data_IF_984832441950
#
_entry.id   IF_984832441950
#
_cell.length_a   1.000
_cell.length_b   1.000
_cell.length_c   1.000
_cell.angle_alpha   90.00
_cell.angle_beta   90.00
_cell.angle_gamma   90.00
#
_symmetry.space_group_name_H-M   'P 1'
#
loop_
_entity.id
_entity.type
_entity.pdbx_description
1 polymer ?
#
# COMPACT_ATOMS: atom_id res chain seq x y z
N UNK A 1 6.98 -6.14 -11.29
CA UNK A 1 7.08 -7.94 -11.58
C UNK A 1 7.21 -8.42 -10.72
N UNK A 2 8.55 -8.04 -9.78
CA UNK A 2 9.15 -8.98 -9.15
C UNK A 2 8.28 -9.28 -7.72
N UNK A 3 7.60 -8.40 -7.08
CA UNK A 3 6.93 -8.06 -5.94
C UNK A 3 5.51 -9.20 -5.97
N UNK A 4 5.27 -9.04 -7.57
CA UNK A 4 3.83 -9.39 -7.56
C UNK A 4 4.12 -11.13 -7.73
N UNK A 5 5.41 -11.23 -8.38
CA UNK A 5 5.42 -13.03 -8.05
C UNK A 5 5.63 -13.00 -6.72
N UNK A 6 6.45 -12.67 -6.15
CA UNK A 6 6.74 -12.96 -4.53
C UNK A 6 5.36 -13.33 -3.45
N UNK A 7 4.47 -11.85 -4.23
CA UNK A 7 3.01 -11.96 -3.29
C UNK A 7 2.11 -13.62 -3.71
N UNK A 8 2.24 -13.82 -5.32
CA UNK A 8 1.16 -14.90 -5.78
C UNK A 8 2.30 -16.50 -5.29
N UNK A 9 3.21 -16.42 -5.41
CA UNK A 9 4.23 -17.39 -5.00
C UNK A 9 3.95 -17.58 -3.23
N UNK A 10 3.87 -16.38 -2.07
CA UNK A 10 3.23 -16.46 -1.01
C UNK A 10 2.04 -17.09 -0.76
N UNK A 11 0.78 -16.42 -1.56
CA UNK A 11 -0.35 -17.11 -1.38
C UNK A 11 -0.55 -18.55 -1.99
N UNK A 12 0.04 -18.82 -3.17
CA UNK A 12 -0.08 -20.09 -3.38
C UNK A 12 0.96 -21.44 -2.08
N UNK A 13 1.98 -21.42 -1.84
CA UNK A 13 2.27 -21.68 -0.82
C UNK A 13 2.27 -21.72 0.54
N UNK A 14 1.42 -20.85 1.04
CA UNK A 14 0.73 -20.28 2.17
C UNK A 14 -0.92 -21.39 1.96
N UNK A 15 -1.59 -21.24 1.52
CA UNK A 15 -2.30 -22.08 1.02
C UNK A 15 -2.42 -23.52 0.59
N UNK A 16 -1.43 -24.08 0.31
CA UNK A 16 -1.15 -25.34 -0.35
C UNK A 16 -0.59 -25.94 1.34
N UNK A 17 0.43 -25.31 1.72
CA UNK A 17 1.00 -25.77 3.14
C UNK A 17 -0.60 -25.75 4.08
N UNK A 18 -1.30 -24.88 3.98
CA UNK A 18 -1.90 -24.86 4.83
C UNK A 18 -3.33 -25.76 5.08
N UNK A 19 -3.64 -26.02 3.74
CA UNK A 19 -4.13 -27.48 3.29
C UNK A 19 -3.66 -29.19 3.37
N UNK A 20 -2.69 -28.60 3.29
CA UNK A 20 -1.35 -30.35 3.60
C UNK A 20 -1.46 -30.16 5.20
N UNK A 21 -1.32 -29.46 6.01
CA UNK A 21 -1.28 -29.59 7.65
C UNK A 21 -2.10 -29.87 8.11
N UNK A 22 -3.81 -29.41 7.60
CA UNK A 22 -4.41 -29.39 8.42
C UNK A 22 -6.12 -29.62 7.86
N UNK A 23 -5.36 -31.41 7.23
CA UNK A 23 -6.46 -31.87 6.74
C UNK A 23 -7.52 -31.87 5.42
N UNK A 24 -6.64 -31.13 4.66
CA UNK A 24 -7.21 -30.66 3.13
C UNK A 24 -8.35 -29.54 2.46
N UNK A 25 -8.95 -29.36 3.84
CA UNK A 25 -10.33 -28.30 3.47
C UNK A 25 -10.06 -26.97 3.04
N UNK A 26 -10.96 -26.46 2.21
CA UNK A 26 -10.63 -25.29 1.87
C UNK A 26 -10.27 -23.92 3.14
N UNK A 27 -10.78 -24.08 4.05
CA UNK A 27 -10.72 -23.29 5.41
C UNK A 27 -9.28 -23.82 6.11
N UNK A 28 -8.72 -24.89 5.96
CA UNK A 28 -7.40 -24.87 5.99
C UNK A 28 -5.96 -24.73 5.36
N UNK A 29 -6.43 -23.89 3.70
CA UNK A 29 -6.22 -23.14 3.07
C UNK A 29 -5.94 -21.92 3.43
N UNK A 30 -7.59 -21.08 3.70
CA UNK A 30 -7.61 -19.98 4.05
C UNK A 30 -6.46 -19.81 5.31
N UNK A 31 -7.02 -20.69 6.61
CA UNK A 31 -6.01 -20.37 7.48
C UNK A 31 -4.53 -20.21 7.44
N UNK A 32 -4.35 -21.42 6.60
CA UNK A 32 -2.40 -20.82 6.38
C UNK A 32 -2.13 -19.89 5.31
N UNK A 33 -2.84 -19.31 5.05
CA UNK A 33 -2.39 -18.11 4.28
C UNK A 33 -2.79 -16.67 5.14
N UNK A 34 -3.93 -16.93 6.48
CA UNK A 34 -3.82 -16.12 7.11
C UNK A 34 -2.43 -16.03 8.21
N UNK A 35 -1.80 -17.19 8.22
CA UNK A 35 -1.08 -17.32 9.18
C UNK A 35 0.53 -16.73 8.72
N UNK A 36 -0.02 -17.03 7.11
CA UNK A 36 1.41 -16.01 6.49
C UNK A 36 1.42 -14.93 6.33
N UNK A 37 -0.13 -14.10 6.50
CA UNK A 37 -0.21 -12.97 6.34
C UNK A 37 0.28 -12.69 7.76
N UNK A 38 -0.38 -12.92 8.73
CA UNK A 38 0.39 -12.34 10.19
C UNK A 38 1.84 -12.74 10.68
N UNK A 39 2.27 -13.62 9.99
CA UNK A 39 4.21 -13.54 9.84
C UNK A 39 4.54 -12.59 9.19
N UNK A 40 4.01 -12.10 8.03
CA UNK A 40 4.47 -11.40 7.61
C UNK A 40 4.62 -9.56 8.13
N UNK A 41 3.05 -9.78 8.75
CA UNK A 41 3.22 -8.36 9.49
C UNK A 41 3.48 -8.49 10.84
N UNK A 42 4.51 -9.90 11.76
CA UNK A 42 5.35 -10.02 12.46
C UNK A 42 6.41 -8.69 12.83
N UNK A 43 6.86 -8.16 11.84
CA UNK A 43 7.64 -7.53 12.00
C UNK A 43 7.12 -6.00 11.64
N UNK A 44 6.00 -5.67 11.30
CA UNK A 44 5.30 -4.62 11.26
C UNK A 44 5.68 -3.25 12.00
N UNK A 45 6.26 -2.97 13.56
CA UNK A 45 6.56 -2.03 14.05
C UNK A 45 7.86 -1.65 13.63
N UNK A 46 8.97 -2.53 13.16
CA UNK A 46 10.36 -2.36 12.52
C UNK A 46 10.04 -1.19 11.63
N UNK A 47 9.56 -2.04 10.11
CA UNK A 47 8.29 -1.39 9.07
C UNK A 47 7.95 -0.23 9.12
N UNK A 48 7.19 -0.04 10.57
CA UNK A 48 6.28 1.47 10.53
C UNK A 48 7.76 2.24 10.95
N UNK A 49 8.31 1.94 12.10
CA UNK A 49 9.75 2.75 12.16
C UNK A 49 10.55 3.60 11.74
N UNK A 50 10.75 2.67 10.16
CA UNK A 50 11.46 2.57 8.80
C UNK A 50 10.93 3.84 7.85
N UNK A 51 9.58 3.34 7.92
CA UNK A 51 8.55 4.44 7.57
C UNK A 51 8.41 5.98 7.68
N UNK A 52 8.19 6.42 9.13
CA UNK A 52 8.12 7.53 10.09
C UNK A 52 9.87 8.21 10.10
N UNK A 53 10.69 6.99 9.69
CA UNK A 53 12.19 7.75 9.73
C UNK A 53 12.34 8.72 8.45
N UNK A 54 12.06 8.37 7.53
CA UNK A 54 12.09 9.32 6.51
C UNK A 54 11.26 11.08 6.66
N UNK A 55 10.57 11.13 6.64
CA UNK A 55 9.92 12.32 7.33
C UNK A 55 10.36 12.80 8.31
N UNK A 56 11.13 12.27 8.76
CA UNK A 56 12.09 13.01 10.61
C UNK A 56 13.14 13.55 9.40
N UNK A 57 13.93 12.75 8.58
CA UNK A 57 15.09 12.91 8.10
C UNK A 57 14.73 14.61 7.40
N UNK A 58 13.78 14.34 6.61
CA UNK A 58 13.64 15.41 5.30
C UNK A 58 12.88 16.57 6.52
N UNK A 59 12.43 17.30 7.30
CA UNK A 59 12.27 18.05 8.27
C UNK A 59 12.99 18.36 8.70
N UNK A 60 14.10 17.35 9.16
CA UNK A 60 15.38 17.69 9.90
C UNK A 60 16.45 18.72 8.79
N UNK A 61 16.30 17.99 7.56
CA UNK A 61 16.97 18.84 6.46
C UNK A 61 16.60 20.34 6.00
N UNK A 62 15.12 20.28 6.25
CA UNK A 62 14.62 21.59 6.17
C UNK A 62 14.99 22.67 7.55
N UNK A 63 14.79 22.30 8.82
CA UNK A 63 15.21 22.57 9.78
C UNK A 63 16.80 23.80 9.64
N UNK A 64 17.79 22.51 9.08
CA UNK A 64 19.40 22.59 9.19
C UNK A 64 19.25 23.89 7.85
N UNK A 65 18.85 23.88 6.50
CA UNK A 65 18.50 24.60 5.67
C UNK A 65 17.88 25.95 6.26
N UNK A 66 16.78 26.44 6.90
CA UNK A 66 16.54 27.48 7.51
C UNK A 66 17.00 28.45 8.94
N UNK A 67 18.02 27.56 9.77
CA UNK A 67 18.94 28.12 10.21
C UNK A 67 20.20 28.27 9.81
N UNK A 68 20.66 28.31 8.42
CA UNK A 68 22.11 28.46 8.20
C UNK A 68 22.76 28.20 8.74
N UNK A 69 22.69 26.59 9.30
CA UNK A 69 23.60 25.43 9.40
C UNK A 69 24.88 25.10 8.65
N UNK A 70 25.82 25.32 9.42
CA UNK A 70 26.87 24.81 8.24
C UNK A 70 27.13 23.69 7.56
N UNK A 71 27.24 23.85 6.26
CA UNK A 71 26.96 22.64 5.49
C UNK A 71 27.50 21.52 5.09
N UNK A 72 28.38 20.78 6.36
CA UNK A 72 28.58 19.44 6.72
C UNK A 72 27.30 19.14 7.84
N UNK A 73 26.74 19.64 8.38
CA UNK A 73 25.02 19.45 8.84
C UNK A 73 24.57 18.81 7.90
N UNK A 74 23.94 19.66 6.41
CA UNK A 74 23.32 19.35 5.68
C UNK A 74 23.77 18.41 4.85
N UNK A 75 24.65 17.95 4.82
CA UNK A 75 25.52 16.78 3.91
C UNK A 75 25.20 15.75 4.81
N UNK A 76 25.25 15.48 5.87
CA UNK A 76 24.49 14.31 7.37
C UNK A 76 22.95 14.10 7.04
N UNK A 77 21.82 15.24 7.09
CA UNK A 77 20.74 14.99 6.84
C UNK A 77 20.57 14.59 4.91
N UNK A 78 20.93 15.19 4.83
CA UNK A 78 20.52 14.79 3.04
C UNK A 78 21.37 13.52 2.43
N UNK A 79 22.15 12.72 3.22
CA UNK A 79 22.45 11.53 3.77
C UNK A 79 21.61 10.54 3.85
N UNK A 80 20.77 11.21 5.50
CA UNK A 80 19.95 10.63 5.77
C UNK A 80 18.31 10.64 5.05
N UNK A 81 18.31 12.02 4.23
CA UNK A 81 17.13 11.87 3.65
C UNK A 81 16.92 10.48 2.75
N UNK A 82 18.13 10.83 2.20
CA UNK A 82 17.87 9.44 0.64
C UNK A 82 17.77 7.75 1.27
N UNK A 83 18.25 7.75 2.62
CA UNK A 83 17.96 6.65 3.11
C UNK A 83 16.39 6.84 3.46
N UNK A 84 15.89 7.19 4.21
CA UNK A 84 14.57 7.62 4.18
C UNK A 84 13.54 7.41 3.10
N UNK A 85 13.84 7.85 2.10
CA UNK A 85 13.51 7.75 0.63
C UNK A 85 13.53 6.03 -0.01
N UNK A 86 14.22 5.56 0.75
CA UNK A 86 15.02 4.49 0.52
C UNK A 86 13.34 3.19 1.23
N UNK A 87 13.72 3.67 2.76
CA UNK A 87 12.54 3.12 3.06
C UNK A 87 11.39 3.27 3.38
N UNK A 88 11.17 4.39 2.87
CA UNK A 88 9.45 4.20 2.32
C UNK A 88 9.09 3.92 1.00
N UNK A 89 9.81 3.79 -0.03
CA UNK A 89 9.61 2.81 -1.05
C UNK A 89 9.59 1.08 -0.54
N UNK A 90 10.31 0.81 0.14
CA UNK A 90 10.53 -0.67 0.94
C UNK A 90 8.90 -0.80 1.74
N UNK A 91 8.64 0.22 2.41
CA UNK A 91 7.70 -0.14 3.41
C UNK A 91 6.32 0.03 2.84
N UNK A 92 6.41 0.92 1.53
CA UNK A 92 4.78 0.95 0.36
C UNK A 92 5.30 -1.13 -0.16
N UNK A 93 6.01 -1.01 -0.49
CA UNK A 93 6.01 -2.39 -1.06
C UNK A 93 5.45 -3.47 -0.10
N UNK A 94 6.07 -3.51 0.99
CA UNK A 94 5.35 -3.94 1.98
C UNK A 94 3.71 -4.01 2.31
N UNK A 95 3.66 -2.78 2.19
CA UNK A 95 2.42 -2.59 2.93
C UNK A 95 1.17 -3.17 1.18
N UNK A 96 1.32 -2.79 0.10
CA UNK A 96 0.98 -3.45 -0.91
C UNK A 96 0.72 -4.82 -1.09
N UNK A 97 2.07 -6.00 -0.69
CA UNK A 97 2.04 -7.33 -0.10
C UNK A 97 1.07 -7.58 0.83
N UNK A 98 1.39 -6.96 2.21
CA UNK A 98 0.71 -7.50 2.93
C UNK A 98 -1.19 -7.22 2.65
N UNK A 99 -1.80 -6.17 1.83
CA UNK A 99 -3.08 -6.27 1.51
C UNK A 99 -3.55 -6.81 0.67
N UNK A 100 -2.50 -7.20 -0.20
CA UNK A 100 -2.82 -8.51 -1.44
C UNK A 100 -3.39 -9.68 -0.59
N UNK A 101 -2.37 -9.93 0.48
CA UNK A 101 -2.94 -11.36 1.01
C UNK A 101 -4.05 -11.37 1.82
N UNK A 102 -4.12 -10.04 2.72
CA UNK A 102 -5.68 -9.50 3.57
C UNK A 102 -6.75 -9.93 2.34
N UNK A 103 -6.42 -9.30 1.67
CA UNK A 103 -7.75 -8.86 0.19
C UNK A 103 -8.55 -10.38 0.17
N UNK A 104 -7.36 -11.12 -0.33
CA UNK A 104 -7.67 -12.68 0.02
C UNK A 104 -8.26 -13.12 0.90
N UNK A 105 -8.18 -13.20 1.37
CA UNK A 105 -8.81 -13.47 2.87
C UNK A 105 -10.18 -12.44 3.01
N UNK A 106 -10.16 -11.73 3.28
CA UNK A 106 -11.46 -11.12 3.27
C UNK A 106 -12.52 -11.62 2.10
N UNK A 107 -12.02 -11.42 0.63
CA UNK A 107 -12.69 -11.89 -0.49
C UNK A 107 -13.21 -13.08 0.08
N UNK A 108 -12.49 -14.29 0.61
CA UNK A 108 -13.11 -15.35 0.72
C UNK A 108 -14.20 -15.41 2.02
N UNK A 109 -13.65 -14.57 3.30
CA UNK A 109 -14.85 -14.07 4.09
C UNK A 109 -16.05 -13.96 3.69
N UNK A 110 -16.06 -12.54 2.47
CA UNK A 110 -17.42 -12.02 1.86
C UNK A 110 -17.73 -13.18 1.37
N UNK A 111 -17.33 -14.17 0.56
CA UNK A 111 -18.63 -15.43 -0.34
C UNK A 111 -19.07 -16.05 0.77
N UNK A 112 -18.27 -16.30 1.90
CA UNK A 112 -19.20 -17.21 3.24
C UNK A 112 -19.93 -16.21 3.81
N UNK A 113 -19.96 -15.02 4.37
CA UNK A 113 -20.82 -14.18 4.74
C UNK A 113 -22.27 -14.26 3.97
N UNK A 114 -21.88 -13.61 2.28
CA UNK A 114 -22.60 -13.72 1.38
C UNK A 114 -23.78 -14.91 1.18
N UNK A 115 -23.07 -16.02 1.85
CA UNK A 115 -23.78 -17.47 1.14
C UNK A 115 -24.90 -17.28 2.40
N UNK A 116 -24.36 -17.36 3.53
CA UNK A 116 -25.16 -17.41 4.83
C UNK A 116 -26.61 -16.36 4.94
N UNK A 117 -26.04 -15.13 3.94
CA UNK A 117 -27.44 -14.05 4.34
C UNK A 117 -28.32 -14.51 3.09
N UNK A 118 -27.91 -14.87 1.99
CA UNK A 118 -28.39 -15.43 0.77
C UNK A 118 -29.25 -16.47 1.29
N UNK A 119 -28.65 -17.25 2.00
CA UNK A 119 -29.59 -18.79 1.94
C UNK A 119 -28.68 -19.51 0.87
N UNK A 120 -27.83 -19.59 -0.40
CA UNK A 120 -27.45 -19.64 -1.62
C UNK A 120 -25.47 -19.75 -1.29
N UNK A 121 -25.42 -20.97 -1.47
CA UNK A 121 -23.79 -21.05 -0.94
C UNK A 121 -23.57 -20.30 -2.46
N UNK A 122 -22.40 -20.01 -2.50
CA UNK A 122 -21.49 -19.68 -3.29
C UNK A 122 -20.35 -20.35 -3.00
N UNK A 123 -20.17 -21.18 -4.37
CA UNK A 123 -18.69 -22.06 -3.79
C UNK A 123 -17.69 -21.56 -4.82
N UNK A 124 -17.92 -20.53 -5.77
CA UNK A 124 -17.33 -20.06 -6.64
C UNK A 124 -18.05 -18.47 -7.38
N UNK A 125 -17.07 -17.91 -7.98
CA UNK A 125 -17.08 -16.63 -8.60
C UNK A 125 -16.54 -17.12 -9.94
N UNK A 126 -17.85 -17.22 -10.62
CA UNK A 126 -17.87 -17.03 -12.23
C UNK A 126 -17.04 -16.19 -13.02
N UNK A 127 -15.90 -15.44 -13.25
CA UNK A 127 -15.71 -14.43 -13.93
C UNK A 127 -16.84 -14.58 -15.33
N UNK A 128 -16.85 -15.62 -16.23
CA UNK A 128 -17.82 -15.66 -17.18
C UNK A 128 -19.47 -15.49 -17.34
N UNK A 129 -19.86 -14.99 -15.59
CA UNK A 129 -20.77 -14.51 -15.34
C UNK A 129 -20.88 -13.06 -16.04
N UNK A 130 -21.70 -12.71 -16.97
CA UNK A 130 -22.12 -10.95 -17.38
C UNK A 130 -21.90 -9.89 -15.67
N UNK A 131 -22.51 -10.17 -14.97
CA UNK A 131 -22.89 -9.91 -14.00
C UNK A 131 -21.61 -9.41 -13.18
N UNK A 132 -20.79 -10.50 -13.34
CA UNK A 132 -19.19 -10.46 -12.44
C UNK A 132 -18.42 -10.39 -12.97
N UNK A 133 -18.11 -10.52 -14.12
CA UNK A 133 -17.61 -9.36 -15.14
C UNK A 133 -17.48 -7.75 -15.28
N UNK A 134 -18.61 -7.66 -15.29
CA UNK A 134 -19.29 -6.36 -15.47
C UNK A 134 -18.70 -6.00 -14.06
N UNK A 135 -19.00 -5.86 -12.92
CA UNK A 135 -18.72 -5.87 -11.86
C UNK A 135 -17.14 -5.59 -11.01
N UNK A 136 -16.74 -6.62 -11.93
CA UNK A 136 -15.08 -7.02 -12.08
C UNK A 136 -14.52 -5.47 -12.90
N UNK A 137 -14.94 -5.54 -13.49
CA UNK A 137 -14.54 -4.47 -14.78
C UNK A 137 -14.34 -3.22 -14.36
N UNK A 138 -15.74 -2.78 -13.55
CA UNK A 138 -16.04 -1.27 -12.67
C UNK A 138 -14.93 -1.38 -11.67
N UNK A 139 -15.12 -2.55 -11.33
CA UNK A 139 -14.01 -2.35 -9.72
C UNK A 139 -12.37 -1.88 -10.44
N UNK A 140 -11.74 -2.32 -11.18
CA UNK A 140 -10.91 -2.18 -11.77
C UNK A 140 -10.74 -0.73 -12.37
N UNK A 141 -11.44 -0.47 -12.93
CA UNK A 141 -12.08 1.28 -12.89
C UNK A 141 -11.60 2.38 -11.94
N UNK A 142 -12.79 2.07 -10.81
CA UNK A 142 -12.62 2.55 -9.83
C UNK A 142 -11.35 3.05 -9.80
N UNK A 143 -10.50 2.29 -9.71
CA UNK A 143 -8.85 2.53 -9.13
C UNK A 143 -8.10 3.61 -9.97
N UNK A 144 -8.30 3.52 -11.40
CA UNK A 144 -8.21 4.68 -12.32
C UNK A 144 -8.63 6.07 -12.39
N UNK A 145 -10.10 5.52 -11.93
CA UNK A 145 -10.85 7.03 -12.09
C UNK A 145 -10.38 7.49 -10.66
N UNK A 146 -10.62 7.16 -9.25
CA UNK A 146 -10.14 7.33 -8.15
C UNK A 146 -8.40 8.20 -8.64
N UNK A 147 -7.59 7.74 -8.98
CA UNK A 147 -5.91 7.97 -8.73
C UNK A 147 -6.31 9.45 -9.42
N UNK A 148 -7.24 9.55 -10.89
CA UNK A 148 -7.25 10.51 -11.72
C UNK A 148 -7.96 11.51 -10.92
N UNK A 149 -8.72 11.60 -10.08
CA UNK A 149 -9.55 12.44 -9.09
C UNK A 149 -8.43 12.99 -8.27
N UNK A 150 -7.33 12.22 -7.57
CA UNK A 150 -6.00 12.58 -6.39
C UNK A 150 -5.37 13.07 -7.05
N UNK A 151 -4.92 13.36 -8.35
CA UNK A 151 -3.52 13.70 -8.99
C UNK A 151 -4.40 15.36 -9.85
N UNK A 152 -5.52 14.98 -10.09
CA UNK A 152 -6.47 16.62 -10.43
C UNK A 152 -6.48 17.49 -8.98
N UNK A 153 -6.87 17.17 -8.18
CA UNK A 153 -6.40 17.62 -6.85
C UNK A 153 -5.18 18.50 -6.28
N UNK A 154 -4.61 17.35 -6.54
CA UNK A 154 -2.97 17.79 -6.11
C UNK A 154 -2.62 18.97 -7.17
N UNK A 155 -2.93 18.44 -8.13
CA UNK A 155 -2.57 19.80 -9.60
C UNK A 155 -3.22 20.96 -9.04
N UNK A 156 -4.44 21.38 -9.30
CA UNK A 156 -5.04 22.32 -8.97
C UNK A 156 -4.51 22.85 -7.45
N UNK A 157 -3.91 22.23 -6.60
CA UNK A 157 -3.30 22.84 -4.99
C UNK A 157 -2.04 22.94 -5.05
N UNK A 158 -1.46 22.44 -6.18
CA UNK A 158 -0.11 22.77 -6.47
C UNK A 158 0.22 24.16 -7.75
N UNK A 159 -0.98 24.34 -8.31
CA UNK A 159 -0.99 25.45 -9.81
C UNK A 159 -1.35 26.73 -8.14
N UNK A 160 -2.49 27.01 -7.54
CA UNK A 160 -2.30 27.97 -6.39
C UNK A 160 -0.97 27.75 -5.32
N UNK A 161 -0.76 26.90 -4.89
CA UNK A 161 0.58 27.08 -4.15
C UNK A 161 1.62 28.32 -5.00
N UNK A 162 2.31 27.77 -6.25
CA UNK A 162 2.88 28.37 -7.33
C UNK A 162 2.40 30.06 -7.59
N UNK A 163 1.24 30.29 -8.06
CA UNK A 163 0.99 31.19 -7.90
C UNK A 163 1.24 32.22 -6.93
N UNK A 164 0.67 31.61 -5.55
CA UNK A 164 0.76 32.15 -4.40
C UNK A 164 2.57 32.80 -4.31
N UNK A 165 3.21 31.90 -4.45
CA UNK A 165 4.69 31.64 -4.34
C UNK A 165 5.11 33.00 -5.20
N UNK A 166 4.70 32.99 -6.46
CA UNK A 166 5.00 34.23 -7.41
C UNK A 166 4.61 35.92 -7.29
N UNK A 167 3.42 35.69 -6.40
CA UNK A 167 3.05 37.04 -5.81
C UNK A 167 3.59 37.44 -5.43
N UNK A 168 3.88 36.77 -4.44
CA UNK A 168 4.91 36.80 -3.18
C UNK A 168 6.15 37.41 -2.99
N UNK A 169 6.78 36.76 -3.81
CA UNK A 169 8.09 37.23 -4.90
C UNK A 169 8.29 38.86 -5.48
N UNK A 170 6.94 38.67 -6.26
CA UNK A 170 6.50 40.25 -7.21
C UNK A 170 6.29 41.11 -5.87
N UNK A 171 5.70 40.86 -4.42
CA UNK A 171 4.92 41.85 -4.19
C UNK A 171 6.51 42.26 -2.78
N UNK A 172 6.99 41.51 -3.28
CA UNK A 172 8.42 41.59 -1.66
C UNK A 172 10.01 41.71 -2.48
N UNK A 173 10.11 42.36 -3.59
CA UNK A 173 11.87 42.04 -3.33
C UNK A 173 12.31 42.41 -2.37
N UNK A 174 13.59 41.40 -2.41
CA UNK A 174 14.35 41.25 -1.52
C UNK A 174 14.85 39.70 -1.21
#
# INVERSE_FOLDING_TARGET
AIPVGIIAFALLSSYKLGRSALGGGHNAGLFGTAVATMGMLSTVVFVLAMDVFGPITDNAGGIVEMSDQPEHVRDITDTLDAVGNTTKAITKGFSVGSASLACFLLFSAFLDEVSEVSGVKLEAVDIATPEVFEGGFAGATLVVYFSGQCMTAVGNAAQEVVNNVRAQFRARPG
#
